data_IF_287470835649
#
_entry.id   IF_287470835649
#
_cell.length_a   1.000
_cell.length_b   1.000
_cell.length_c   1.000
_cell.angle_alpha   90.00
_cell.angle_beta   90.00
_cell.angle_gamma   90.00
#
_symmetry.space_group_name_H-M   'P 1'
#
loop_
_entity.id
_entity.type
_entity.pdbx_description
1 polymer ?
#
# COMPACT_ATOMS: atom_id res chain seq x y z
N UNK A 1 8.04 2.64 -2.23
CA UNK A 1 8.66 2.04 -1.68
C UNK A 1 9.08 1.52 -0.23
N UNK A 2 9.11 0.64 0.43
CA UNK A 2 9.26 0.40 1.63
C UNK A 2 10.21 -0.64 2.56
N UNK A 3 10.23 -1.08 3.63
CA UNK A 3 11.33 -1.66 4.26
C UNK A 3 10.39 -2.92 4.92
N UNK A 4 10.70 -4.37 4.98
CA UNK A 4 9.62 -5.18 5.99
C UNK A 4 10.56 -5.96 6.07
N UNK A 5 10.94 -6.08 7.52
CA UNK A 5 11.78 -7.47 7.60
C UNK A 5 13.16 -7.52 7.41
N UNK A 6 13.79 -6.28 7.16
CA UNK A 6 15.18 -6.02 6.51
C UNK A 6 15.24 -5.95 4.69
N UNK A 7 13.64 -6.11 4.48
CA UNK A 7 13.52 -6.53 2.69
C UNK A 7 13.13 -4.89 2.20
N UNK A 8 13.47 -4.69 0.97
CA UNK A 8 12.98 -3.72 0.24
C UNK A 8 12.11 -3.84 -0.71
N UNK A 9 10.75 -3.58 -0.48
CA UNK A 9 9.64 -3.88 -1.25
C UNK A 9 9.39 -2.40 -1.74
N UNK A 10 8.56 -2.94 -3.40
CA UNK A 10 8.10 -2.00 -4.24
C UNK A 10 6.84 -1.87 -4.50
N UNK A 11 6.12 -1.21 -4.06
CA UNK A 11 4.58 -1.30 -4.66
C UNK A 11 4.22 -0.57 -5.79
N UNK A 12 3.31 -0.95 -6.66
CA UNK A 12 3.27 -0.36 -7.91
C UNK A 12 2.04 -0.39 -8.15
N UNK A 13 0.94 0.30 -8.66
CA UNK A 13 -0.17 0.16 -9.21
C UNK A 13 0.02 0.15 -10.96
N UNK A 14 -0.37 -0.87 -11.83
CA UNK A 14 -0.35 -1.09 -13.07
C UNK A 14 -1.86 -1.16 -13.76
N UNK A 15 -1.63 -0.60 -15.00
CA UNK A 15 -2.59 -0.95 -15.26
C UNK A 15 -2.33 -1.89 -16.86
N UNK A 16 -3.63 -2.95 -17.43
CA UNK A 16 -3.03 -4.04 -18.25
C UNK A 16 -4.77 -4.19 -18.42
N UNK A 17 -5.06 -4.36 -19.69
CA UNK A 17 -5.75 -5.20 -20.26
C UNK A 17 -7.08 -4.02 -19.74
N UNK A 18 -7.49 -3.38 -19.96
CA UNK A 18 -8.67 -3.19 -18.83
C UNK A 18 -8.95 -2.93 -17.58
N UNK A 19 -7.86 -2.90 -16.86
CA UNK A 19 -7.86 -3.61 -14.94
C UNK A 19 -6.74 -2.97 -14.45
N UNK A 20 -7.07 -2.41 -13.54
CA UNK A 20 -5.70 -1.84 -12.57
C UNK A 20 -5.50 -3.16 -11.77
N UNK A 21 -4.47 -3.03 -10.87
CA UNK A 21 -3.63 -4.05 -10.06
C UNK A 21 -2.40 -3.56 -9.11
N UNK A 22 -2.66 -3.39 -7.35
CA UNK A 22 -1.28 -3.19 -6.76
C UNK A 22 -0.48 -4.73 -6.76
N UNK A 23 0.91 -4.24 -7.02
CA UNK A 23 1.65 -5.19 -7.11
C UNK A 23 2.83 -5.11 -6.19
N UNK A 24 3.52 -5.86 -5.54
CA UNK A 24 4.77 -5.85 -4.79
C UNK A 24 5.75 -6.70 -5.01
N UNK A 25 6.78 -5.69 -5.65
CA UNK A 25 8.14 -6.59 -5.75
C UNK A 25 9.06 -6.44 -4.91
N UNK A 26 9.70 -7.22 -4.89
CA UNK A 26 10.61 -7.62 -4.05
C UNK A 26 12.22 -6.83 -4.14
N UNK A 27 13.19 -6.30 -3.94
CA UNK A 27 14.17 -5.65 -4.75
C UNK A 27 15.34 -6.35 -3.99
N UNK A 28 15.92 -6.72 -4.84
CA UNK A 28 17.23 -8.02 -4.33
C UNK A 28 18.63 -6.81 -4.44
N UNK A 29 19.11 -6.47 -3.42
CA UNK A 29 20.16 -5.56 -3.29
C UNK A 29 21.40 -6.19 -3.56
N UNK A 30 21.62 -7.66 -3.66
CA UNK A 30 22.76 -8.07 -4.35
C UNK A 30 23.18 -8.39 -5.79
N UNK A 31 21.36 -8.57 -6.66
CA UNK A 31 21.43 -8.20 -8.29
C UNK A 31 20.90 -7.34 -8.62
N UNK A 32 20.66 -6.41 -7.74
CA UNK A 32 20.00 -5.25 -8.23
C UNK A 32 18.14 -5.37 -9.13
N UNK A 33 18.21 -6.63 -9.14
CA UNK A 33 16.63 -6.78 -9.28
C UNK A 33 15.18 -6.54 -8.93
N UNK A 34 14.14 -6.20 -9.34
CA UNK A 34 13.17 -6.57 -8.83
C UNK A 34 12.62 -7.63 -8.86
N UNK A 35 11.78 -8.75 -8.18
CA UNK A 35 10.84 -9.70 -8.83
C UNK A 35 9.29 -9.60 -7.85
N UNK A 36 8.54 -10.00 -9.04
CA UNK A 36 7.06 -9.66 -8.66
C UNK A 36 6.78 -10.97 -7.43
N UNK A 37 6.41 -10.45 -6.37
CA UNK A 37 6.05 -11.37 -5.12
C UNK A 37 4.08 -11.53 -5.34
N UNK A 38 3.64 -10.58 -5.50
CA UNK A 38 2.31 -10.27 -4.95
C UNK A 38 1.18 -9.59 -6.32
N UNK A 39 0.36 -9.55 -6.45
CA UNK A 39 -0.27 -8.71 -7.17
C UNK A 39 -2.08 -8.91 -6.62
N UNK A 40 -2.32 -8.15 -6.08
CA UNK A 40 -4.00 -8.00 -5.67
C UNK A 40 -4.96 -8.78 -6.73
N UNK A 41 -5.61 -9.28 -6.49
CA UNK A 41 -6.85 -9.96 -6.80
C UNK A 41 -8.05 -8.88 -7.77
N UNK A 42 -8.40 -9.84 -8.92
CA UNK A 42 -8.93 -8.13 -9.73
C UNK A 42 -10.21 -7.99 -9.29
N UNK A 43 -10.90 -9.03 -8.38
CA UNK A 43 -12.14 -8.25 -7.80
C UNK A 43 -12.07 -7.46 -6.78
N UNK A 44 -10.71 -7.01 -6.09
CA UNK A 44 -10.37 -6.04 -5.33
C UNK A 44 -9.63 -5.02 -5.88
N UNK A 45 -9.14 -4.92 -7.23
CA UNK A 45 -8.27 -4.01 -7.40
C UNK A 45 -9.35 -2.96 -9.42
N UNK A 46 -10.61 -3.92 -9.59
CA UNK A 46 -11.17 -3.01 -10.75
C UNK A 46 -11.66 -1.76 -10.34
N UNK A 47 -11.46 -0.99 -9.65
CA UNK A 47 -12.43 0.24 -9.29
C UNK A 47 -11.29 0.94 -9.04
N UNK A 48 -9.95 0.50 -9.31
CA UNK A 48 -8.72 1.41 -9.73
C UNK A 48 -7.98 2.12 -10.82
N UNK A 49 -8.94 1.16 -11.98
CA UNK A 49 -8.81 1.44 -13.20
C UNK A 49 -9.13 2.69 -14.04
N UNK A 50 -8.39 3.06 -14.87
CA UNK A 50 -8.32 4.37 -15.24
C UNK A 50 -8.54 5.55 -14.46
N UNK A 51 -8.04 5.21 -12.91
CA UNK A 51 -7.86 6.44 -11.84
C UNK A 51 -6.52 6.49 -11.76
N UNK A 52 -6.35 8.00 -12.09
CA UNK A 52 -5.17 8.94 -11.36
C UNK A 52 -5.05 8.97 -10.12
N UNK A 53 -4.48 7.93 -9.68
CA UNK A 53 -4.20 7.20 -8.37
C UNK A 53 -2.95 8.15 -7.84
N UNK A 54 -2.81 8.87 -6.78
CA UNK A 54 -1.57 9.05 -5.76
C UNK A 54 -1.27 7.41 -5.39
N UNK A 55 -0.39 7.07 -4.47
CA UNK A 55 0.07 5.84 -4.15
C UNK A 55 0.81 6.07 -2.90
N UNK A 56 0.72 6.06 -1.19
CA UNK A 56 1.47 5.98 -0.42
C UNK A 56 1.64 4.34 0.54
N UNK A 57 2.66 4.26 0.71
CA UNK A 57 2.71 3.33 1.39
C UNK A 57 4.04 2.89 2.64
N UNK A 58 3.06 2.32 3.34
CA UNK A 58 4.31 2.06 4.74
C UNK A 58 4.84 0.96 4.83
N UNK A 59 5.61 0.54 5.26
CA UNK A 59 5.49 -1.14 6.19
C UNK A 59 6.06 -1.21 7.32
N UNK A 60 5.54 -2.16 8.25
CA UNK A 60 5.27 -3.12 9.38
C UNK A 60 5.27 -3.83 9.75
N UNK A 61 6.39 -4.70 10.42
CA UNK A 61 7.06 -5.88 10.66
C UNK A 61 6.92 -6.93 9.17
N UNK A 62 5.71 -7.85 9.17
CA UNK A 62 5.02 -8.42 7.76
C UNK A 62 4.15 -7.86 6.74
N UNK A 63 3.59 -6.60 7.29
CA UNK A 63 2.72 -5.81 6.62
C UNK A 63 2.96 -4.58 5.96
N UNK A 64 2.43 -4.11 4.79
CA UNK A 64 2.48 -3.21 4.21
C UNK A 64 1.12 -2.82 4.01
N UNK A 65 1.11 -1.31 4.78
CA UNK A 65 -0.32 -0.40 4.49
C UNK A 65 0.15 0.82 3.56
N UNK A 66 -1.23 0.61 2.66
CA UNK A 66 -0.95 1.07 1.04
C UNK A 66 -2.48 2.21 1.07
N UNK A 67 -1.98 3.44 0.60
CA UNK A 67 -3.00 4.39 0.72
C UNK A 67 -3.56 4.97 -0.72
N UNK A 68 -4.25 4.41 -1.43
CA UNK A 68 -4.63 4.90 -2.82
C UNK A 68 -5.26 6.25 -2.30
N UNK A 69 -5.28 7.50 -3.23
CA UNK A 69 -6.25 8.68 -3.12
C UNK A 69 -5.98 8.93 -4.49
N UNK A 70 -7.24 9.64 -4.79
CA UNK A 70 -7.62 10.51 -5.85
C UNK A 70 -8.73 11.80 -5.67
N UNK A 71 -8.89 12.68 -6.26
CA UNK A 71 -10.21 14.21 -5.92
C UNK A 71 -11.32 12.74 -5.52
N UNK A 72 -11.54 11.57 -6.11
CA UNK A 72 -12.61 10.71 -6.49
C UNK A 72 -12.99 9.76 -5.35
N UNK A 73 -11.82 9.05 -4.77
CA UNK A 73 -11.66 7.90 -4.21
C UNK A 73 -10.44 8.10 -3.25
N UNK A 74 -11.26 7.51 -1.98
CA UNK A 74 -9.74 7.27 -0.97
C UNK A 74 -9.86 5.72 -0.56
N UNK A 75 -8.76 4.67 -0.80
CA UNK A 75 -8.74 3.38 -0.48
C UNK A 75 -7.92 3.14 0.39
N UNK A 76 -8.28 1.87 1.38
CA UNK A 76 -7.00 1.70 2.26
C UNK A 76 -6.74 0.17 2.00
N UNK A 77 -5.46 -0.20 1.90
CA UNK A 77 -5.46 -2.23 1.51
C UNK A 77 -4.31 -1.99 2.63
N UNK A 78 -4.24 -3.29 3.55
CA UNK A 78 -3.18 -3.98 3.90
C UNK A 78 -2.95 -5.24 2.85
N UNK A 79 -1.64 -5.21 2.67
CA UNK A 79 -0.81 -6.74 2.24
C UNK A 79 -0.13 -7.47 3.47
N UNK A 80 -0.59 -8.54 3.58
CA UNK A 80 0.28 -9.02 4.79
C UNK A 80 1.36 -10.42 3.94
N UNK A 81 2.72 -9.96 3.71
CA UNK A 81 3.47 -10.77 3.08
C UNK A 81 3.85 -12.04 3.85
N UNK A 82 3.29 -12.27 5.51
CA UNK A 82 3.30 -13.79 5.80
C UNK A 82 2.34 -14.89 5.11
N UNK A 83 0.97 -14.41 5.21
CA UNK A 83 0.23 -14.99 4.69
C UNK A 83 -0.05 -14.76 3.25
N UNK A 84 -0.01 -13.85 2.46
CA UNK A 84 0.16 -13.18 1.52
C UNK A 84 -1.24 -12.79 0.88
N UNK A 85 -1.96 -12.52 1.96
CA UNK A 85 -3.25 -11.80 1.75
C UNK A 85 -3.24 -10.36 1.96
N UNK A 86 -4.69 -10.22 0.86
CA UNK A 86 -5.01 -8.81 1.33
C UNK A 86 -6.24 -8.30 1.47
N UNK A 87 -6.66 -7.16 2.22
CA UNK A 87 -7.57 -7.10 2.99
C UNK A 87 -7.86 -5.91 2.68
N UNK A 88 -8.61 -5.25 2.58
CA UNK A 88 -9.67 -3.77 2.10
C UNK A 88 -10.05 -3.16 3.69
N UNK A 89 -9.27 -2.11 3.91
CA UNK A 89 -9.67 -1.61 5.13
C UNK A 89 -10.78 -0.77 5.44
N UNK A 90 -11.71 -0.64 5.87
CA UNK A 90 -12.95 0.58 6.22
C UNK A 90 -12.47 1.92 5.26
N UNK A 91 -13.51 2.41 4.83
CA UNK A 91 -13.28 3.96 4.86
C UNK A 91 -13.05 5.02 6.20
N UNK A 92 -11.98 5.82 6.37
CA UNK A 92 -11.96 6.39 7.54
C UNK A 92 -12.48 8.01 7.01
N UNK A 93 -13.75 8.21 7.83
CA UNK A 93 -14.61 9.67 8.00
C UNK A 93 -13.98 10.50 8.99
N UNK A 94 -13.71 11.85 8.63
CA UNK A 94 -13.56 12.80 9.63
C UNK A 94 -15.00 13.42 10.32
N UNK A 95 -15.52 13.62 11.05
CA UNK A 95 -17.07 13.70 11.40
C UNK A 95 -18.37 13.43 10.14
N UNK A 96 -18.11 12.54 10.18
CA UNK A 96 -19.10 11.92 8.77
C UNK A 96 -18.86 12.33 7.02
N UNK A 97 -17.80 12.87 7.39
CA UNK A 97 -17.42 13.31 5.86
C UNK A 97 -15.96 12.72 5.54
N UNK A 98 -16.33 12.09 4.34
CA UNK A 98 -15.16 11.23 3.65
C UNK A 98 -13.79 11.98 3.66
N UNK A 99 -12.46 11.76 4.13
CA UNK A 99 -11.40 12.22 3.88
C UNK A 99 -11.03 12.24 2.11
N UNK A 100 -10.71 13.81 2.29
CA UNK A 100 -9.88 14.00 0.59
C UNK A 100 -8.67 13.67 0.19
N UNK A 101 -7.69 13.36 1.10
CA UNK A 101 -6.19 12.94 1.19
C UNK A 101 -6.12 12.17 2.62
N UNK A 102 -5.41 11.23 2.20
CA UNK A 102 -4.52 10.11 3.03
C UNK A 102 -3.04 9.91 3.06
N UNK A 103 -2.44 9.84 3.80
CA UNK A 103 -1.26 9.68 3.95
C UNK A 103 -0.61 8.42 4.94
N UNK A 104 0.15 7.36 4.59
CA UNK A 104 0.68 6.41 5.40
C UNK A 104 2.04 6.99 5.64
N UNK A 105 2.09 7.19 6.96
CA UNK A 105 2.94 7.30 7.74
C UNK A 105 3.57 6.42 8.97
N UNK A 106 4.93 6.00 8.94
CA UNK A 106 5.25 5.27 10.04
C UNK A 106 5.94 6.04 11.47
N UNK A 107 5.31 6.47 12.54
CA UNK A 107 5.54 6.89 13.36
C UNK A 107 6.36 5.95 14.30
N UNK A 108 7.92 6.66 13.93
CA UNK A 108 8.96 5.74 15.49
C UNK A 108 8.95 7.08 16.45
N UNK A 109 8.18 6.66 17.73
CA UNK A 109 8.09 7.76 19.05
C UNK A 109 9.40 7.68 19.23
N UNK A 110 9.98 9.22 19.66
CA UNK A 110 11.50 9.00 19.90
C UNK A 110 10.86 9.32 21.38
N UNK A 111 11.48 8.17 22.28
CA UNK A 111 11.05 8.41 23.70
C UNK A 111 11.93 9.34 24.04
N UNK A 112 11.21 10.55 24.74
CA UNK A 112 11.47 11.82 25.46
C UNK A 112 11.15 12.09 26.29
N UNK A 113 10.25 11.05 26.80
CA UNK A 113 10.07 10.90 27.84
C UNK A 113 10.45 10.54 28.85
N UNK A 114 11.55 10.94 30.03
CA UNK A 114 11.72 10.87 31.32
C UNK A 114 10.85 11.89 32.05
N UNK A 115 9.82 10.92 33.11
CA UNK A 115 9.27 11.27 33.74
C UNK A 115 9.98 10.60 35.43
#
# INVERSE_FOLDING_TARGET
MVECKGEILVVVLSDFFESASLRVWWYDLKTKTCNQIAAMPPAMSHEFYDKKLDINCVGAGDQIFICLSSAELCSYVLYDFASNQWVELPECSMNGEALEFTSAFSFEPRIEASV
#
